data_IF_110985930883
#
_entry.id   IF_110985930883
#
_cell.length_a   1.000
_cell.length_b   1.000
_cell.length_c   1.000
_cell.angle_alpha   90.00
_cell.angle_beta   90.00
_cell.angle_gamma   90.00
#
_symmetry.space_group_name_H-M   'P 1'
#
loop_
_entity.id
_entity.type
_entity.pdbx_description
1 polymer ?
#
# COMPACT_ATOMS: atom_id res chain seq x y z
N UNK A 1 -73.23 80.23 108.92
CA UNK A 1 -73.58 79.93 108.09
C UNK A 1 -73.68 79.20 107.11
N UNK A 2 -74.99 78.54 106.66
CA UNK A 2 -75.67 78.18 105.50
C UNK A 2 -74.78 76.59 105.30
N UNK A 3 -75.80 75.85 104.46
CA UNK A 3 -77.04 75.52 104.94
C UNK A 3 -77.08 74.55 104.35
N UNK A 4 -77.62 72.97 105.52
CA UNK A 4 -77.26 71.86 105.22
C UNK A 4 -79.23 71.76 104.34
N UNK A 5 -79.21 71.33 103.11
CA UNK A 5 -80.74 70.98 102.43
C UNK A 5 -81.03 69.47 102.58
N UNK A 6 -81.32 69.39 103.81
CA UNK A 6 -81.84 67.49 103.73
C UNK A 6 -82.98 67.79 102.73
N UNK A 7 -82.81 67.10 101.47
CA UNK A 7 -84.13 66.32 101.12
C UNK A 7 -84.99 65.53 101.74
N UNK A 8 -86.05 65.66 102.12
CA UNK A 8 -86.96 64.49 102.52
C UNK A 8 -87.50 63.71 101.23
N UNK A 9 -86.99 62.46 101.16
CA UNK A 9 -87.85 61.97 99.69
C UNK A 9 -88.66 61.30 100.20
N UNK A 10 -90.27 61.01 99.86
CA UNK A 10 -90.81 60.37 100.08
C UNK A 10 -90.78 58.95 99.87
N UNK A 11 -91.26 57.97 100.68
CA UNK A 11 -91.02 56.72 100.86
C UNK A 11 -91.17 56.03 99.67
N UNK A 12 -92.17 56.03 98.51
CA UNK A 12 -92.09 55.59 97.41
C UNK A 12 -91.39 55.91 96.54
N UNK A 13 -90.80 57.33 96.29
CA UNK A 13 -89.50 57.56 95.81
C UNK A 13 -88.12 57.41 96.16
N UNK A 14 -88.19 56.61 97.22
CA UNK A 14 -86.97 55.66 97.89
C UNK A 14 -87.15 54.60 97.56
N UNK A 15 -87.90 53.73 97.79
CA UNK A 15 -88.49 52.13 96.84
C UNK A 15 -87.94 52.33 95.62
N UNK A 16 -88.72 53.46 94.18
CA UNK A 16 -88.14 53.30 93.11
C UNK A 16 -86.77 53.63 93.13
N UNK A 17 -86.27 54.56 93.94
CA UNK A 17 -84.14 54.25 93.73
C UNK A 17 -83.83 53.33 93.65
N UNK A 18 -84.03 52.38 95.10
CA UNK A 18 -83.20 51.38 95.84
C UNK A 18 -83.35 49.96 94.64
N UNK A 19 -85.15 50.50 94.17
CA UNK A 19 -85.33 49.32 92.79
C UNK A 19 -84.58 49.80 91.47
N UNK A 20 -84.54 51.32 91.04
CA UNK A 20 -83.92 51.23 89.91
C UNK A 20 -82.21 51.48 90.10
N UNK A 21 -81.60 51.60 91.27
CA UNK A 21 -79.77 51.23 91.51
C UNK A 21 -79.74 49.75 91.57
N UNK A 22 -80.41 48.72 92.13
CA UNK A 22 -80.25 47.52 92.52
C UNK A 22 -80.90 46.96 90.56
N UNK A 23 -81.59 47.76 90.16
CA UNK A 23 -81.84 47.54 88.08
C UNK A 23 -80.13 47.77 87.48
N UNK A 24 -79.76 48.75 87.78
CA UNK A 24 -78.24 49.06 87.16
C UNK A 24 -77.39 48.84 88.13
N UNK A 25 -77.06 47.79 88.96
CA UNK A 25 -76.33 46.77 89.86
C UNK A 25 -75.96 45.78 88.94
N UNK A 26 -77.74 45.09 88.56
CA UNK A 26 -77.61 44.04 88.12
C UNK A 26 -77.62 43.83 86.27
N UNK A 27 -77.57 45.11 86.27
CA UNK A 27 -77.38 45.33 84.56
C UNK A 27 -75.74 45.62 84.57
N UNK A 28 -75.13 46.12 85.57
CA UNK A 28 -74.09 46.27 85.44
C UNK A 28 -72.86 44.88 85.43
N UNK A 29 -73.46 44.16 86.50
CA UNK A 29 -72.90 42.37 86.87
C UNK A 29 -73.02 42.22 85.74
N UNK A 30 -74.60 41.92 84.99
CA UNK A 30 -74.53 41.60 83.51
C UNK A 30 -74.01 41.57 82.22
N UNK A 31 -73.38 42.80 82.59
CA UNK A 31 -72.23 43.48 81.44
C UNK A 31 -70.51 43.04 81.70
N UNK A 32 -70.60 43.37 82.76
CA UNK A 32 -69.44 42.86 83.43
C UNK A 32 -69.16 41.34 83.22
N UNK A 33 -70.29 40.30 83.37
CA UNK A 33 -69.79 39.20 82.90
C UNK A 33 -69.80 38.87 81.62
N UNK A 34 -70.69 39.50 80.59
CA UNK A 34 -70.69 39.44 79.70
C UNK A 34 -69.20 39.83 78.95
N UNK A 35 -68.90 41.18 79.48
CA UNK A 35 -67.11 41.36 78.56
C UNK A 35 -66.32 40.27 79.38
N UNK A 36 -66.43 39.66 80.54
CA UNK A 36 -65.41 38.54 80.94
C UNK A 36 -65.43 37.68 79.71
N UNK A 37 -67.01 36.83 79.46
CA UNK A 37 -66.99 36.08 78.93
C UNK A 37 -66.92 36.05 77.05
N UNK A 38 -66.77 36.99 76.84
CA UNK A 38 -66.15 37.88 75.45
C UNK A 38 -64.90 37.28 75.39
N UNK A 39 -63.74 38.11 76.52
CA UNK A 39 -62.28 37.62 76.83
C UNK A 39 -61.93 36.40 76.72
N UNK A 40 -62.83 35.86 77.20
CA UNK A 40 -62.73 34.28 77.43
C UNK A 40 -62.80 33.66 75.83
N UNK A 41 -63.87 33.97 75.61
CA UNK A 41 -64.26 33.10 74.14
C UNK A 41 -62.89 34.27 72.92
N UNK A 42 -62.92 35.29 73.08
CA UNK A 42 -61.59 35.79 72.55
C UNK A 42 -60.39 35.31 72.23
N UNK A 43 -59.70 34.67 73.91
CA UNK A 43 -58.51 34.40 74.02
C UNK A 43 -58.54 32.90 73.28
N UNK A 44 -60.00 32.59 73.74
CA UNK A 44 -59.86 31.04 73.00
C UNK A 44 -59.87 30.80 71.76
N UNK A 45 -60.32 32.05 70.81
CA UNK A 45 -60.42 31.87 69.31
C UNK A 45 -59.42 32.01 69.17
N UNK A 46 -58.62 32.99 69.24
CA UNK A 46 -56.97 33.31 69.45
C UNK A 46 -56.02 32.49 70.23
N UNK A 47 -56.18 31.81 70.50
CA UNK A 47 -55.29 30.32 71.15
C UNK A 47 -55.36 29.00 69.95
N UNK A 48 -56.64 29.17 70.05
CA UNK A 48 -56.81 28.10 68.40
C UNK A 48 -56.57 28.45 67.29
N UNK A 49 -56.91 30.29 66.54
CA UNK A 49 -56.24 30.74 65.69
C UNK A 49 -54.57 30.04 65.34
N UNK A 50 -53.72 30.58 66.57
CA UNK A 50 -52.39 30.25 67.22
C UNK A 50 -52.02 28.82 66.36
N UNK A 51 -52.50 27.68 67.17
CA UNK A 51 -52.32 26.26 67.41
C UNK A 51 -52.62 26.28 66.08
N UNK A 52 -53.71 26.66 64.47
CA UNK A 52 -53.88 26.13 63.80
C UNK A 52 -53.03 26.95 62.82
N UNK A 53 -52.38 27.89 62.72
CA UNK A 53 -51.64 28.33 61.83
C UNK A 53 -50.07 27.99 62.52
N UNK A 54 -49.64 27.41 64.11
CA UNK A 54 -48.57 26.59 63.85
C UNK A 54 -48.47 25.35 63.02
N UNK A 55 -49.53 24.77 63.16
CA UNK A 55 -49.76 23.33 62.68
C UNK A 55 -49.74 23.54 61.40
N UNK A 56 -50.56 24.61 60.66
CA UNK A 56 -50.21 24.69 58.94
C UNK A 56 -48.55 25.01 58.82
N UNK A 57 -48.43 26.06 59.65
CA UNK A 57 -46.60 25.98 59.72
C UNK A 57 -45.57 25.13 59.17
N UNK A 58 -46.03 23.90 60.56
CA UNK A 58 -45.27 23.13 60.61
C UNK A 58 -45.69 21.84 59.48
N UNK A 59 -47.34 21.85 59.00
CA UNK A 59 -47.21 21.37 57.95
C UNK A 59 -46.44 21.38 56.73
N UNK A 60 -46.16 23.02 56.29
CA UNK A 60 -45.52 23.53 55.50
C UNK A 60 -44.33 23.46 55.10
N UNK A 61 -43.70 23.34 56.62
CA UNK A 61 -42.31 22.54 56.47
C UNK A 61 -41.68 21.54 56.14
N UNK A 62 -42.97 20.91 56.89
CA UNK A 62 -42.54 19.26 56.99
C UNK A 62 -42.83 18.40 55.31
N UNK A 63 -43.25 19.00 54.35
CA UNK A 63 -43.73 18.96 53.13
C UNK A 63 -42.05 19.77 52.52
N UNK A 64 -41.94 20.98 52.52
CA UNK A 64 -40.99 21.37 51.79
C UNK A 64 -39.64 20.76 52.04
N UNK A 65 -39.85 20.09 53.51
CA UNK A 65 -38.26 19.24 53.65
C UNK A 65 -38.56 17.81 52.94
N UNK A 66 -39.32 17.39 52.77
CA UNK A 66 -39.70 16.02 51.66
C UNK A 66 -39.61 16.92 50.70
N UNK A 67 -39.78 18.03 49.56
CA UNK A 67 -39.33 17.73 48.34
C UNK A 67 -37.86 18.57 48.00
N UNK A 68 -37.53 19.07 49.19
CA UNK A 68 -35.28 19.13 49.07
C UNK A 68 -34.94 18.27 49.19
N UNK A 69 -35.42 17.03 50.19
CA UNK A 69 -34.67 15.36 50.34
C UNK A 69 -34.81 14.98 49.22
N UNK A 70 -35.99 15.35 48.10
CA UNK A 70 -36.24 14.26 46.83
C UNK A 70 -35.46 14.84 46.02
N UNK A 71 -35.31 16.37 45.78
CA UNK A 71 -34.42 16.98 44.62
C UNK A 71 -33.32 16.38 45.20
N UNK A 72 -32.70 17.13 46.58
CA UNK A 72 -31.30 15.81 46.73
C UNK A 72 -30.88 14.84 46.38
N UNK A 73 -31.59 14.11 46.65
CA UNK A 73 -31.60 12.45 45.97
C UNK A 73 -31.48 12.40 44.59
N UNK A 74 -32.35 12.72 43.66
CA UNK A 74 -32.50 12.98 42.55
C UNK A 74 -31.49 13.62 41.81
N UNK A 75 -30.66 14.63 42.24
CA UNK A 75 -29.10 15.44 42.48
C UNK A 75 -28.33 14.55 42.81
N UNK A 76 -28.31 13.78 43.70
CA UNK A 76 -27.01 12.56 43.67
C UNK A 76 -27.44 11.66 42.81
N UNK A 77 -28.15 11.41 42.61
CA UNK A 77 -28.44 10.20 41.23
C UNK A 77 -27.92 10.68 40.33
N UNK A 78 -28.37 11.80 39.72
CA UNK A 78 -28.10 12.55 38.33
C UNK A 78 -26.30 12.64 38.63
N UNK A 79 -25.74 12.70 39.46
CA UNK A 79 -24.27 13.65 39.40
C UNK A 79 -23.78 11.90 39.64
N UNK A 80 -24.04 10.72 40.22
CA UNK A 80 -23.36 9.70 39.69
C UNK A 80 -23.48 9.15 38.41
N UNK A 81 -24.57 9.17 37.77
CA UNK A 81 -24.88 8.57 36.53
C UNK A 81 -23.73 9.53 35.44
N UNK A 82 -23.45 10.44 35.55
CA UNK A 82 -22.47 11.31 34.99
C UNK A 82 -20.88 11.06 35.27
N UNK A 83 -20.69 10.82 36.94
CA UNK A 83 -19.74 10.25 37.00
C UNK A 83 -19.44 8.87 36.03
N UNK A 84 -19.79 7.87 36.46
CA UNK A 84 -20.25 6.36 35.52
C UNK A 84 -19.62 7.22 34.54
N UNK A 85 -20.84 7.72 33.39
CA UNK A 85 -20.77 7.80 31.59
C UNK A 85 -19.53 8.51 31.89
N UNK A 86 -18.48 9.23 32.42
CA UNK A 86 -17.14 10.30 32.29
C UNK A 86 -16.03 9.08 32.56
N UNK A 87 -16.59 8.19 33.84
CA UNK A 87 -15.29 7.17 33.86
C UNK A 87 -15.44 5.73 32.24
N UNK A 88 -16.83 5.79 32.38
CA UNK A 88 -16.92 4.94 30.93
C UNK A 88 -16.32 5.54 29.68
N UNK A 89 -16.49 6.82 29.66
CA UNK A 89 -15.88 7.60 28.02
C UNK A 89 -14.60 7.44 28.22
N UNK A 90 -13.98 7.80 29.42
CA UNK A 90 -12.30 7.65 29.47
C UNK A 90 -11.78 6.22 29.29
N UNK A 91 -12.37 5.34 29.35
CA UNK A 91 -12.11 3.94 29.06
C UNK A 91 -12.42 3.77 27.61
N UNK A 92 -13.30 4.34 27.18
CA UNK A 92 -13.22 3.90 25.29
C UNK A 92 -12.12 4.62 24.69
N UNK A 93 -12.16 6.20 25.36
CA UNK A 93 -11.10 7.25 24.92
C UNK A 93 -9.86 6.27 24.27
N UNK A 94 -9.70 5.82 25.64
CA UNK A 94 -8.06 5.20 26.04
C UNK A 94 -7.50 3.98 24.96
N UNK A 95 -9.00 3.37 25.08
CA UNK A 95 -9.04 1.86 23.87
C UNK A 95 -9.16 2.47 22.42
N UNK A 96 -9.41 3.50 22.03
CA UNK A 96 -9.22 4.17 20.68
C UNK A 96 -7.81 4.71 20.85
N UNK A 97 -7.55 5.49 21.36
CA UNK A 97 -6.31 5.91 21.33
C UNK A 97 -4.91 4.79 21.31
N UNK A 98 -5.04 3.81 21.83
CA UNK A 98 -4.21 2.71 21.38
C UNK A 98 -4.22 1.88 20.17
N UNK A 99 -5.70 1.89 19.50
CA UNK A 99 -5.60 1.66 18.08
C UNK A 99 -4.99 2.56 17.28
N UNK A 100 -5.26 4.11 17.64
CA UNK A 100 -5.12 5.27 16.62
C UNK A 100 -3.84 4.46 16.73
N UNK A 101 -2.78 4.48 17.72
CA UNK A 101 -1.41 4.75 17.48
C UNK A 101 -0.80 3.29 17.10
N UNK A 102 -1.73 2.00 16.96
CA UNK A 102 -0.88 0.99 16.11
C UNK A 102 -1.49 1.33 15.20
N UNK A 103 -2.43 2.04 14.17
CA UNK A 103 -2.84 2.11 13.40
C UNK A 103 -1.93 3.23 12.43
N UNK A 104 -1.59 4.20 12.84
CA UNK A 104 -0.51 5.60 12.66
C UNK A 104 0.75 4.60 13.02
N UNK A 105 1.25 3.61 13.39
CA UNK A 105 2.56 2.77 12.95
C UNK A 105 2.85 2.04 11.94
N UNK A 106 1.70 1.90 11.17
CA UNK A 106 1.37 0.94 9.62
C UNK A 106 2.29 2.01 8.56
N UNK A 107 2.83 1.48 7.78
CA UNK A 107 3.14 1.84 6.11
C UNK A 107 2.06 2.19 5.32
N UNK A 108 1.67 3.29 6.20
CA UNK A 108 0.04 3.72 5.34
C UNK A 108 0.06 3.98 3.92
N UNK A 109 1.12 5.15 3.74
CA UNK A 109 1.80 5.14 2.43
C UNK A 109 1.60 4.36 1.43
N UNK A 110 1.93 2.90 1.58
CA UNK A 110 2.49 2.03 0.67
C UNK A 110 0.96 1.25 0.35
N UNK A 111 0.61 0.99 1.74
CA UNK A 111 -1.08 0.00 1.76
C UNK A 111 -2.13 0.54 1.42
N UNK A 112 -2.21 2.19 1.64
CA UNK A 112 -3.30 2.67 1.62
C UNK A 112 -3.36 2.52 0.00
N UNK A 113 -5.06 2.49 -0.09
CA UNK A 113 -5.80 3.28 -1.19
C UNK A 113 -6.53 4.60 -0.90
N UNK A 114 -7.55 5.13 -2.09
CA UNK A 114 -8.49 6.16 -1.52
C UNK A 114 -9.40 5.85 -0.13
N UNK A 115 -9.54 4.64 -0.28
CA UNK A 115 -10.94 4.16 0.77
C UNK A 115 -10.07 4.00 1.71
N UNK A 116 -8.76 4.53 2.70
CA UNK A 116 -8.28 4.16 3.81
C UNK A 116 -8.69 5.69 4.41
N UNK A 117 -9.78 5.85 5.09
CA UNK A 117 -10.27 6.87 5.72
C UNK A 117 -8.66 7.81 6.49
N UNK A 118 -8.54 8.83 5.96
CA UNK A 118 -7.92 9.42 7.29
C UNK A 118 -7.83 9.67 8.10
N UNK A 119 -7.13 9.39 9.51
CA UNK A 119 -7.14 8.92 10.37
C UNK A 119 -7.21 10.36 11.34
N UNK A 120 -7.64 11.89 10.55
CA UNK A 120 -8.36 12.93 10.30
C UNK A 120 -9.70 12.99 11.52
N UNK A 121 -10.38 12.44 10.63
CA UNK A 121 -11.56 12.22 11.15
C UNK A 121 -11.78 11.28 12.54
N UNK A 122 -11.27 10.38 12.92
CA UNK A 122 -11.75 9.87 14.48
C UNK A 122 -10.62 10.65 15.56
N UNK A 123 -9.27 11.35 14.83
CA UNK A 123 -8.73 12.14 15.64
C UNK A 123 -9.44 12.98 16.31
N UNK A 124 -10.76 13.56 15.05
CA UNK A 124 -11.36 14.86 15.42
C UNK A 124 -12.29 14.47 16.91
N UNK A 125 -12.87 13.31 16.52
CA UNK A 125 -14.12 12.54 17.42
C UNK A 125 -13.35 11.99 18.96
N UNK A 126 -12.29 11.79 18.36
CA UNK A 126 -11.57 11.13 20.02
C UNK A 126 -11.12 13.10 20.52
N UNK A 127 -10.83 14.21 20.17
CA UNK A 127 -10.49 15.22 20.63
C UNK A 127 -12.02 15.71 20.87
N UNK A 128 -13.37 15.63 20.99
CA UNK A 128 -14.30 16.20 20.85
C UNK A 128 -14.84 15.31 22.31
N UNK A 129 -14.43 14.21 22.22
CA UNK A 129 -15.11 12.84 23.67
C UNK A 129 -14.19 13.80 24.71
N UNK A 130 -13.11 13.71 24.25
CA UNK A 130 -12.19 14.75 25.41
C UNK A 130 -12.55 16.12 26.21
N UNK A 131 -13.31 16.93 24.92
CA UNK A 131 -13.72 18.67 25.48
C UNK A 131 -15.03 18.00 25.91
N UNK A 132 -16.13 17.00 25.97
CA UNK A 132 -17.10 16.85 26.35
C UNK A 132 -16.92 16.35 27.93
N UNK A 133 -16.24 15.43 28.28
CA UNK A 133 -16.11 14.98 29.42
C UNK A 133 -15.61 16.56 30.04
N UNK A 134 -14.76 17.25 29.73
CA UNK A 134 -13.94 18.55 30.23
C UNK A 134 -15.55 20.04 30.67
N UNK A 135 -16.30 19.40 29.63
CA UNK A 135 -17.11 20.43 29.89
C UNK A 135 -18.85 19.98 30.39
N UNK A 136 -18.79 19.13 31.34
CA UNK A 136 -19.73 18.19 31.74
C UNK A 136 -20.68 17.38 31.48
N UNK A 137 -20.26 17.24 29.80
CA UNK A 137 -21.67 16.27 28.75
C UNK A 137 -21.14 14.58 28.82
N UNK A 138 -20.99 13.86 30.17
CA UNK A 138 -20.44 12.52 29.70
C UNK A 138 -21.24 11.42 28.81
N UNK A 139 -22.38 12.35 28.59
CA UNK A 139 -23.27 11.11 28.05
C UNK A 139 -22.46 11.17 26.55
N UNK A 140 -22.10 12.43 25.84
CA UNK A 140 -22.41 13.01 24.80
C UNK A 140 -20.92 12.46 24.22
N UNK A 141 -19.42 12.62 25.27
CA UNK A 141 -18.43 11.77 25.40
C UNK A 141 -18.49 10.55 25.23
N UNK A 142 -19.02 9.91 25.74
CA UNK A 142 -19.29 8.35 25.83
C UNK A 142 -19.75 7.48 24.75
N UNK A 143 -20.76 8.37 23.64
CA UNK A 143 -21.33 8.23 22.74
C UNK A 143 -20.47 8.45 21.60
N UNK A 144 -19.48 9.53 21.51
CA UNK A 144 -18.73 9.94 20.38
C UNK A 144 -17.07 9.18 20.54
N UNK A 145 -16.82 8.32 21.77
CA UNK A 145 -15.78 7.57 22.09
C UNK A 145 -15.67 6.29 21.77
N UNK A 146 -17.56 6.24 21.66
CA UNK A 146 -17.70 4.65 21.48
C UNK A 146 -17.79 4.64 19.57
N UNK A 147 -18.55 5.47 19.07
CA UNK A 147 -18.24 5.69 17.58
C UNK A 147 -16.83 5.79 17.27
N UNK A 148 -15.42 6.62 17.10
CA UNK A 148 -14.64 6.73 17.41
C UNK A 148 -13.66 5.02 17.55
N UNK A 149 -13.79 4.75 18.65
CA UNK A 149 -13.89 3.44 18.79
C UNK A 149 -14.07 2.21 17.27
N UNK A 150 -15.23 2.16 17.63
CA UNK A 150 -15.61 1.24 16.18
C UNK A 150 -15.04 1.80 14.83
N UNK A 151 -14.75 3.19 14.65
CA UNK A 151 -14.46 3.35 13.32
C UNK A 151 -13.40 3.31 13.33
N UNK A 152 -12.25 3.45 13.98
CA UNK A 152 -10.78 3.22 14.13
C UNK A 152 -10.50 1.55 14.70
N UNK A 153 -11.13 0.22 14.70
CA UNK A 153 -11.41 -0.65 14.97
C UNK A 153 -11.25 -1.50 13.66
N UNK A 154 -12.28 -0.82 12.63
CA UNK A 154 -13.00 -0.93 11.35
C UNK A 154 -11.67 -0.74 10.54
N UNK A 155 -10.84 0.60 10.63
CA UNK A 155 -10.21 0.72 10.04
C UNK A 155 -8.55 -0.01 10.18
N UNK A 156 -8.07 -0.18 11.35
CA UNK A 156 -7.28 -1.09 11.71
C UNK A 156 -8.16 -2.43 10.82
N UNK A 157 -8.64 -3.29 10.99
CA UNK A 157 -8.94 -4.59 10.45
C UNK A 157 -8.56 -3.79 8.61
N UNK A 158 -9.09 -3.46 8.50
CA UNK A 158 -9.08 -3.10 6.80
C UNK A 158 -7.33 -2.76 6.42
N UNK A 159 -6.61 -1.77 7.34
CA UNK A 159 -5.24 -1.94 7.45
C UNK A 159 -3.97 -2.72 7.84
N UNK A 160 -4.87 -3.80 8.49
CA UNK A 160 -4.28 -5.03 8.68
C UNK A 160 -4.59 -5.91 7.17
N UNK A 161 -5.41 -6.38 6.83
CA UNK A 161 -5.60 -6.89 5.53
C UNK A 161 -4.79 -6.21 4.45
N UNK A 162 -4.87 -5.29 4.14
CA UNK A 162 -4.41 -4.54 3.24
C UNK A 162 -2.54 -4.64 3.54
N UNK A 163 -2.34 -5.00 4.70
CA UNK A 163 -0.66 -4.94 5.02
C UNK A 163 -0.38 -5.90 4.50
N UNK A 164 -1.27 -7.66 4.92
CA UNK A 164 -1.20 -8.68 4.46
C UNK A 164 -1.09 -8.93 2.76
N UNK A 165 -1.90 -8.18 2.06
CA UNK A 165 -1.91 -8.72 0.55
C UNK A 165 -0.75 -7.92 0.12
N UNK A 166 0.01 -6.68 0.61
CA UNK A 166 0.84 -5.93 0.40
C UNK A 166 2.10 -7.35 0.48
N UNK A 167 2.16 -7.45 1.92
CA UNK A 167 3.46 -8.71 2.14
C UNK A 167 3.15 -9.69 1.32
N UNK A 168 2.16 -10.49 1.07
CA UNK A 168 1.78 -11.75 -0.10
C UNK A 168 2.26 -11.17 -1.56
N UNK A 169 1.93 -9.56 -2.06
CA UNK A 169 2.44 -9.66 -3.42
C UNK A 169 3.80 -9.74 -3.75
N UNK A 170 4.18 -8.85 -2.25
CA UNK A 170 5.83 -8.41 -2.45
C UNK A 170 6.94 -10.05 -2.44
N UNK A 171 6.37 -10.86 -1.49
CA UNK A 171 6.89 -12.42 -1.78
C UNK A 171 6.56 -13.04 -2.89
N UNK A 172 5.61 -12.79 -3.46
CA UNK A 172 5.47 -13.27 -5.12
C UNK A 172 6.14 -12.92 -5.87
N UNK A 173 6.57 -11.33 -5.80
CA UNK A 173 8.10 -10.73 -6.37
C UNK A 173 8.84 -11.20 -6.25
N UNK A 174 9.49 -11.06 -5.35
CA UNK A 174 10.35 -11.53 -4.87
C UNK A 174 10.96 -12.94 -5.34
N UNK A 175 9.91 -14.02 -5.27
CA UNK A 175 9.95 -15.17 -5.80
C UNK A 175 10.27 -15.38 -7.04
N UNK A 176 9.52 -14.64 -7.81
CA UNK A 176 9.08 -14.58 -9.42
C UNK A 176 10.34 -14.13 -9.80
N UNK A 177 11.08 -12.93 -9.32
CA UNK A 177 12.31 -12.22 -10.09
C UNK A 177 13.44 -12.84 -9.42
N UNK A 178 13.28 -13.95 -8.34
CA UNK A 178 14.42 -14.55 -7.96
C UNK A 178 14.74 -15.73 -9.33
N UNK A 179 13.55 -16.52 -9.43
CA UNK A 179 13.24 -17.57 -10.35
C UNK A 179 13.90 -17.11 -11.44
N UNK A 180 13.61 -15.82 -12.19
CA UNK A 180 14.52 -14.89 -13.12
C UNK A 180 15.72 -15.17 -13.03
N UNK A 181 16.06 -14.47 -12.09
CA UNK A 181 17.95 -14.86 -11.73
C UNK A 181 18.39 -15.52 -11.43
N UNK A 182 17.74 -16.76 -11.46
CA UNK A 182 18.22 -18.18 -11.19
C UNK A 182 18.82 -18.37 -12.50
N UNK A 183 17.27 -18.50 -13.68
CA UNK A 183 17.69 -18.57 -14.86
C UNK A 183 18.83 -18.23 -15.45
N UNK A 184 18.96 -16.51 -15.48
CA UNK A 184 19.92 -15.73 -15.79
C UNK A 184 21.59 -16.29 -15.42
N UNK A 185 21.57 -16.68 -14.14
CA UNK A 185 22.42 -16.94 -13.45
C UNK A 185 23.01 -18.66 -14.50
N UNK A 186 22.44 -19.58 -14.62
CA UNK A 186 22.39 -21.14 -15.24
C UNK A 186 22.52 -21.03 -16.00
N UNK A 187 21.93 -20.12 -16.96
CA UNK A 187 22.21 -20.16 -18.47
C UNK A 187 23.68 -18.94 -18.89
N UNK A 188 24.23 -18.13 -18.19
CA UNK A 188 25.37 -17.08 -18.04
C UNK A 188 26.60 -17.73 -18.93
N UNK A 189 26.44 -18.82 -18.76
CA UNK A 189 27.34 -19.91 -19.31
C UNK A 189 26.84 -21.30 -19.79
N UNK A 190 26.63 -21.27 -21.30
CA UNK A 190 25.74 -22.00 -21.77
C UNK A 190 26.39 -23.54 -22.23
N UNK A 191 26.25 -24.63 -22.77
CA UNK A 191 26.91 -25.48 -23.08
C UNK A 191 25.64 -26.53 -24.14
N UNK A 192 25.93 -26.22 -25.14
CA UNK A 192 25.36 -27.14 -26.58
C UNK A 192 24.96 -28.70 -25.76
N UNK A 193 23.92 -29.08 -26.03
CA UNK A 193 23.40 -30.21 -25.72
C UNK A 193 22.80 -31.20 -27.13
N UNK A 194 23.11 -32.24 -27.19
CA UNK A 194 22.51 -33.64 -28.51
C UNK A 194 21.19 -33.41 -28.25
N UNK A 195 20.56 -34.30 -29.30
CA UNK A 195 19.56 -34.83 -28.83
C UNK A 195 18.93 -35.85 -28.01
N UNK A 196 20.16 -36.30 -27.19
CA UNK A 196 19.97 -37.07 -25.81
C UNK A 196 20.14 -36.48 -24.83
N UNK A 197 20.61 -35.22 -24.49
CA UNK A 197 21.13 -34.12 -23.93
C UNK A 197 22.56 -34.11 -23.81
N UNK A 198 23.47 -35.07 -24.52
CA UNK A 198 24.98 -35.08 -23.80
C UNK A 198 25.68 -33.67 -24.18
N UNK A 199 26.42 -33.21 -23.13
CA UNK A 199 26.81 -32.08 -23.72
C UNK A 199 27.87 -31.96 -25.38
N UNK A 200 27.54 -31.19 -25.88
CA UNK A 200 28.78 -30.68 -27.24
C UNK A 200 29.15 -29.92 -27.27
N UNK A 201 30.50 -29.53 -27.48
CA UNK A 201 31.17 -28.50 -27.52
C UNK A 201 31.68 -27.96 -26.45
N UNK A 202 32.95 -26.55 -25.98
CA UNK A 202 32.54 -26.34 -25.14
C UNK A 202 31.56 -25.49 -24.57
N UNK A 203 31.68 -24.82 -22.97
CA UNK A 203 30.73 -23.97 -23.01
C UNK A 203 30.95 -22.66 -23.60
N UNK A 204 30.19 -22.11 -23.67
CA UNK A 204 30.12 -20.37 -24.48
C UNK A 204 29.46 -19.40 -23.19
N UNK A 205 29.99 -18.27 -23.28
CA UNK A 205 29.34 -16.82 -22.18
C UNK A 205 28.15 -15.97 -23.20
N UNK A 206 26.91 -16.52 -22.58
CA UNK A 206 25.70 -15.93 -23.36
C UNK A 206 25.79 -14.46 -24.19
N UNK A 207 26.52 -13.96 -22.57
CA UNK A 207 26.62 -12.25 -22.69
C UNK A 207 27.34 -11.89 -24.16
N UNK A 208 28.81 -12.73 -24.33
CA UNK A 208 29.37 -12.15 -25.62
C UNK A 208 28.98 -12.26 -26.31
N UNK A 209 28.16 -13.05 -26.75
CA UNK A 209 27.16 -13.39 -28.36
C UNK A 209 25.71 -12.94 -28.59
N UNK A 210 25.38 -12.17 -27.51
CA UNK A 210 24.32 -10.89 -27.06
C UNK A 210 24.91 -9.68 -27.84
N UNK A 211 26.43 -9.45 -27.35
CA UNK A 211 27.02 -8.07 -27.59
C UNK A 211 26.47 -6.88 -26.24
N UNK A 212 26.49 -8.00 -25.00
CA UNK A 212 26.43 -7.16 -23.54
C UNK A 212 24.83 -7.11 -23.05
N UNK A 213 24.11 -7.79 -23.74
CA UNK A 213 22.50 -7.32 -23.15
C UNK A 213 22.41 -7.60 -22.20
N UNK A 214 22.72 -9.45 -22.05
CA UNK A 214 21.98 -9.94 -21.13
C UNK A 214 23.03 -9.52 -19.85
N UNK A 215 24.06 -9.28 -19.55
CA UNK A 215 24.69 -8.74 -18.41
C UNK A 215 24.08 -7.55 -18.05
N UNK A 216 23.33 -6.34 -19.20
CA UNK A 216 22.19 -5.38 -19.08
C UNK A 216 21.09 -5.65 -17.81
N UNK A 217 20.33 -7.20 -19.12
CA UNK A 217 19.57 -7.78 -18.50
C UNK A 217 19.52 -8.00 -16.78
N UNK A 218 20.65 -8.73 -16.48
CA UNK A 218 20.88 -9.21 -15.44
C UNK A 218 20.99 -8.18 -13.98
N UNK A 219 21.77 -7.13 -14.32
CA UNK A 219 21.64 -6.04 -13.96
C UNK A 219 20.60 -5.24 -13.59
N UNK A 220 19.40 -5.45 -14.34
CA UNK A 220 17.80 -4.59 -14.39
C UNK A 220 17.21 -5.79 -13.24
N UNK A 221 17.31 -7.07 -13.28
CA UNK A 221 17.11 -8.10 -12.57
C UNK A 221 17.47 -7.54 -10.94
N UNK A 222 18.61 -7.74 -10.66
CA UNK A 222 19.37 -7.58 -9.92
C UNK A 222 18.69 -6.34 -8.73
N UNK A 223 18.81 -5.07 -9.30
CA UNK A 223 18.57 -3.35 -9.26
C UNK A 223 16.88 -4.04 -8.82
N UNK A 224 16.07 -4.31 -9.88
CA UNK A 224 14.55 -5.03 -8.95
C UNK A 224 14.96 -5.93 -7.53
N UNK A 225 15.10 -6.38 -7.76
CA UNK A 225 15.67 -7.55 -6.84
C UNK A 225 15.76 -6.69 -5.43
N UNK A 226 16.64 -5.73 -5.42
CA UNK A 226 17.13 -4.87 -4.25
C UNK A 226 16.27 -4.19 -3.59
N UNK A 227 15.12 -3.48 -4.53
CA UNK A 227 14.44 -2.21 -4.50
C UNK A 227 13.05 -2.95 -3.75
N UNK A 228 12.99 -4.47 -4.25
CA UNK A 228 11.58 -4.92 -3.74
C UNK A 228 12.27 -6.01 -2.13
N UNK A 229 13.61 -6.09 -1.91
CA UNK A 229 13.97 -6.54 -1.01
C UNK A 229 14.17 -5.48 0.46
N UNK A 230 14.58 -4.58 0.15
CA UNK A 230 14.19 -3.53 1.54
C UNK A 230 13.30 -3.17 1.42
N UNK A 231 13.02 -3.70 2.83
CA UNK A 231 11.78 -2.69 3.28
C UNK A 231 11.23 -1.55 3.88
N UNK A 232 12.66 -0.91 3.86
CA UNK A 232 12.23 0.78 3.49
C UNK A 232 12.29 1.20 1.97
N UNK A 233 11.93 0.52 1.61
CA UNK A 233 12.32 1.16 -0.07
C UNK A 233 11.39 0.31 -0.76
N UNK A 234 11.07 -0.67 -0.45
CA UNK A 234 10.05 -1.36 -1.47
C UNK A 234 8.40 -0.32 -1.86
N UNK A 235 8.12 -1.21 -2.79
CA UNK A 235 7.26 -0.16 -3.55
C UNK A 235 6.15 -0.29 -3.21
N UNK A 236 5.12 0.92 -3.36
CA UNK A 236 3.50 0.22 -2.78
C UNK A 236 2.91 -0.43 -3.90
N UNK A 237 1.57 -0.71 -3.25
CA UNK A 237 0.77 -2.19 -4.07
C UNK A 237 0.68 -1.80 -5.64
N UNK A 238 0.13 -0.64 -5.91
CA UNK A 238 0.01 -0.44 -7.83
C UNK A 238 1.52 -1.04 -8.08
N UNK A 239 2.98 -0.26 -7.76
CA UNK A 239 3.64 -0.75 -8.59
C UNK A 239 3.66 -2.45 -8.38
N UNK A 240 3.52 -2.76 -7.17
CA UNK A 240 3.75 -4.67 -7.49
C UNK A 240 3.15 -4.83 -8.24
N UNK A 241 2.03 -4.61 -8.45
CA UNK A 241 1.10 -5.22 -8.90
C UNK A 241 1.69 -4.98 -10.63
N UNK A 242 2.10 -3.75 -11.35
CA UNK A 242 2.96 -4.03 -12.91
C UNK A 242 3.69 -4.59 -12.39
N UNK A 243 4.69 -4.97 -11.87
CA UNK A 243 5.81 -5.41 -11.56
C UNK A 243 5.35 -6.84 -11.84
N UNK A 244 4.56 -7.46 -11.23
CA UNK A 244 4.15 -9.33 -11.56
C UNK A 244 3.33 -8.95 -12.35
N UNK A 245 2.60 -7.97 -13.08
CA UNK A 245 1.93 -8.24 -14.62
C UNK A 245 2.65 -8.20 -15.94
N UNK A 246 3.33 -7.20 -15.72
CA UNK A 246 4.38 -6.78 -16.57
C UNK A 246 6.29 -6.98 -16.76
N UNK A 247 6.55 -6.57 -15.85
CA UNK A 247 8.02 -6.29 -15.61
C UNK A 247 8.66 -7.52 -15.80
N UNK A 248 8.16 -8.54 -14.76
CA UNK A 248 8.61 -9.49 -14.53
C UNK A 248 8.29 -11.13 -15.64
N UNK A 249 7.25 -11.06 -16.61
CA UNK A 249 6.82 -12.13 -17.47
C UNK A 249 7.78 -11.16 -18.74
N UNK A 250 7.97 -9.86 -18.96
CA UNK A 250 9.09 -9.34 -20.04
C UNK A 250 10.24 -9.49 -19.64
N UNK A 251 10.75 -9.09 -18.60
CA UNK A 251 12.04 -9.60 -18.27
C UNK A 251 12.46 -11.33 -18.43
N UNK A 252 11.68 -12.01 -17.92
CA UNK A 252 11.99 -13.75 -18.07
C UNK A 252 11.78 -14.19 -19.55
N UNK A 253 10.88 -13.48 -20.74
CA UNK A 253 11.01 -13.44 -21.93
C UNK A 253 11.93 -12.87 -22.40
N UNK A 254 12.75 -12.25 -22.64
CA UNK A 254 13.98 -11.20 -23.02
C UNK A 254 15.12 -12.47 -22.94
N UNK A 255 14.99 -12.37 -21.48
CA UNK A 255 15.98 -13.52 -20.86
C UNK A 255 16.53 -14.66 -21.77
N UNK A 256 15.51 -15.54 -21.65
CA UNK A 256 15.08 -16.66 -22.79
C UNK A 256 15.11 -16.44 -24.11
N UNK A 257 14.97 -15.33 -25.07
CA UNK A 257 15.02 -14.80 -26.30
C UNK A 257 16.83 -14.55 -26.57
N UNK A 258 17.07 -13.99 -25.31
CA UNK A 258 18.88 -13.64 -25.37
C UNK A 258 19.29 -15.07 -25.89
N UNK A 259 19.13 -15.77 -24.39
CA UNK A 259 20.09 -17.16 -24.51
C UNK A 259 19.58 -17.99 -25.88
N UNK A 260 18.25 -17.98 -26.27
CA UNK A 260 18.35 -18.90 -27.63
C UNK A 260 18.88 -17.97 -28.96
N UNK A 261 18.73 -16.78 -28.87
CA UNK A 261 19.39 -16.01 -29.82
C UNK A 261 21.30 -16.29 -29.96
N UNK A 262 21.97 -16.25 -28.78
CA UNK A 262 23.06 -16.54 -28.28
C UNK A 262 23.53 -18.50 -28.96
N UNK A 263 22.65 -19.32 -28.19
CA UNK A 263 22.17 -20.43 -29.28
C UNK A 263 22.53 -20.83 -30.26
N UNK A 264 21.68 -19.68 -31.49
CA UNK A 264 21.64 -20.00 -32.70
C UNK A 264 22.97 -19.35 -33.43
N UNK A 265 23.37 -17.95 -32.60
CA UNK A 265 24.67 -17.68 -33.34
C UNK A 265 26.00 -18.57 -33.32
N UNK A 266 26.19 -19.03 -32.07
CA UNK A 266 27.30 -20.39 -32.29
C UNK A 266 26.66 -21.31 -32.85
N UNK A 267 26.10 -21.83 -32.84
CA UNK A 267 25.29 -22.60 -34.05
C UNK A 267 25.67 -22.41 -35.25
N UNK A 268 25.51 -21.42 -35.91
CA UNK A 268 25.88 -20.51 -36.76
C UNK A 268 27.20 -20.14 -37.19
N UNK A 269 27.93 -19.76 -36.13
CA UNK A 269 29.31 -20.15 -36.50
C UNK A 269 29.99 -21.88 -36.28
N UNK A 270 29.60 -22.73 -35.75
CA UNK A 270 29.96 -23.94 -35.95
C UNK A 270 29.68 -24.18 -37.58
N UNK A 271 28.80 -24.24 -38.35
CA UNK A 271 28.00 -24.55 -39.12
C UNK A 271 28.96 -23.83 -40.45
N UNK A 272 29.51 -22.18 -40.33
CA UNK A 272 30.45 -21.62 -41.19
C UNK A 272 31.73 -22.78 -40.98
N UNK A 273 32.07 -23.16 -40.16
CA UNK A 273 33.56 -23.49 -40.01
C UNK A 273 33.34 -25.37 -40.70
N UNK A 274 31.98 -26.05 -40.23
CA UNK A 274 31.78 -26.93 -41.40
C UNK A 274 31.44 -27.02 -43.53
N UNK A 275 30.85 -25.75 -43.21
CA UNK A 275 30.71 -24.93 -44.55
C UNK A 275 32.57 -24.95 -45.37
N UNK A 276 33.18 -24.61 -44.69
CA UNK A 276 34.43 -24.01 -45.18
C UNK A 276 35.39 -25.68 -45.05
N UNK A 277 34.93 -26.64 -44.65
CA UNK A 277 35.78 -27.82 -45.13
C UNK A 277 34.77 -28.55 -45.79
N UNK A 278 33.45 -28.30 -46.34
CA UNK A 278 32.84 -28.73 -46.96
C UNK A 278 33.13 -28.13 -48.81
N UNK A 279 33.81 -26.70 -48.39
CA UNK A 279 34.42 -25.79 -49.63
C UNK A 279 35.64 -26.63 -50.12
N UNK A 280 36.23 -26.59 -49.18
CA UNK A 280 37.54 -27.47 -49.16
C UNK A 280 37.88 -28.57 -49.89
N UNK A 281 36.62 -30.04 -49.17
CA UNK A 281 36.62 -30.68 -49.78
C UNK A 281 36.31 -30.95 -51.61
N UNK A 282 35.12 -29.97 -51.98
CA UNK A 282 35.09 -29.57 -53.85
C UNK A 282 36.34 -28.72 -54.12
N UNK A 283 36.73 -28.11 -53.29
CA UNK A 283 38.27 -27.59 -54.41
C UNK A 283 38.82 -28.15 -54.40
N UNK A 284 39.47 -29.18 -53.45
CA UNK A 284 40.46 -30.53 -53.25
C UNK A 284 40.12 -31.38 -55.01
N UNK A 285 38.86 -31.10 -55.33
CA UNK A 285 38.86 -32.15 -56.35
C UNK A 285 39.33 -31.48 -57.40
N UNK A 286 39.52 -30.10 -57.40
CA UNK A 286 40.16 -29.04 -58.66
C UNK A 286 41.47 -28.88 -58.39
N UNK A 287 42.02 -29.86 -57.38
CA UNK A 287 43.52 -29.62 -57.30
C UNK A 287 43.88 -28.91 -56.24
N UNK A 288 43.00 -27.90 -55.32
CA UNK A 288 43.53 -26.92 -54.36
C UNK A 288 43.18 -28.03 -52.69
N UNK A 289 44.46 -27.30 -52.26
CA UNK A 289 44.99 -28.37 -51.21
C UNK A 289 44.08 -27.56 -49.89
N UNK A 290 43.83 -27.58 -48.43
CA UNK A 290 43.73 -26.70 -47.52
C UNK A 290 44.60 -26.63 -47.08
N UNK A 291 45.26 -25.47 -46.81
CA UNK A 291 46.46 -25.09 -46.37
C UNK A 291 46.30 -24.55 -44.71
N UNK A 292 45.65 -23.45 -44.75
CA UNK A 292 44.77 -22.81 -43.34
C UNK A 292 43.46 -22.33 -42.89
N UNK A 293 43.03 -22.16 -42.31
CA UNK A 293 41.88 -20.97 -41.84
C UNK A 293 40.84 -21.25 -40.40
N UNK A 294 40.45 -20.11 -40.17
CA UNK A 294 40.24 -19.77 -39.07
C UNK A 294 39.22 -18.75 -38.60
N UNK A 295 38.54 -18.55 -37.40
CA UNK A 295 37.95 -16.91 -37.55
C UNK A 295 39.14 -15.26 -37.61
N UNK A 296 38.61 -14.57 -38.02
CA UNK A 296 39.08 -13.17 -38.34
C UNK A 296 39.65 -12.93 -36.98
N UNK A 297 40.78 -12.33 -36.21
CA UNK A 297 40.78 -11.62 -35.33
C UNK A 297 39.93 -12.77 -34.09
N UNK A 298 40.61 -14.28 -34.19
CA UNK A 298 39.74 -15.19 -32.97
C UNK A 298 38.31 -14.92 -32.51
N UNK A 299 37.41 -14.01 -33.50
CA UNK A 299 36.10 -13.18 -33.22
C UNK A 299 35.54 -14.65 -33.77
N UNK A 300 34.73 -15.38 -33.17
CA UNK A 300 34.04 -16.79 -33.66
C UNK A 300 32.68 -16.12 -33.62
N UNK A 301 32.43 -14.95 -33.78
CA UNK A 301 31.05 -14.18 -34.42
C UNK A 301 31.20 -13.44 -35.50
N UNK A 302 32.28 -13.39 -35.92
CA UNK A 302 32.95 -13.06 -37.13
C UNK A 302 33.41 -13.65 -38.21
N UNK A 303 33.74 -13.55 -39.40
CA UNK A 303 33.99 -13.95 -40.67
C UNK A 303 35.00 -15.07 -40.32
N UNK A 304 34.36 -16.56 -40.92
CA UNK A 304 35.51 -17.51 -41.55
C UNK A 304 36.24 -17.28 -42.32
N UNK A 305 37.50 -17.40 -42.27
CA UNK A 305 38.17 -17.70 -43.83
C UNK A 305 39.34 -18.69 -43.94
N UNK A 306 39.20 -19.22 -44.94
CA UNK A 306 40.07 -20.16 -45.52
C UNK A 306 41.01 -20.21 -46.46
N UNK A 307 41.99 -20.43 -46.58
CA UNK A 307 43.21 -20.51 -47.41
C UNK A 307 43.44 -21.89 -48.06
N UNK A 308 43.03 -21.71 -49.45
CA UNK A 308 43.16 -23.25 -50.17
C UNK A 308 44.45 -23.12 -51.44
N UNK A 309 45.68 -24.22 -51.40
CA UNK A 309 46.66 -23.52 -52.18
C UNK A 309 46.91 -24.76 -53.28
N UNK A 310 47.20 -24.81 -54.39
CA UNK A 310 47.41 -25.78 -55.96
C UNK A 310 49.29 -26.00 -55.65
N UNK A 311 49.64 -27.27 -56.30
CA UNK A 311 51.14 -27.31 -56.41
C UNK A 311 51.56 -26.66 -57.19
N UNK A 312 50.97 -25.52 -58.12
CA UNK A 312 51.88 -24.55 -58.85
C UNK A 312 51.81 -23.22 -57.91
N UNK A 313 51.38 -23.21 -56.59
CA UNK A 313 51.28 -22.57 -55.68
C UNK A 313 50.29 -21.14 -55.82
N UNK A 314 49.65 -21.34 -56.65
CA UNK A 314 48.35 -20.22 -56.97
C UNK A 314 47.21 -20.87 -55.54
N UNK A 315 46.79 -19.23 -55.27
CA UNK A 315 45.42 -19.63 -53.72
C UNK A 315 44.21 -18.94 -54.01
N UNK A 316 43.07 -19.83 -53.51
CA UNK A 316 42.29 -19.35 -53.37
C UNK A 316 42.05 -18.70 -51.48
N UNK A 317 41.47 -17.70 -51.57
CA UNK A 317 40.76 -17.20 -50.58
C UNK A 317 39.47 -17.23 -50.11
N UNK A 318 38.77 -17.97 -49.38
CA UNK A 318 37.44 -17.83 -49.26
C UNK A 318 37.13 -17.74 -47.71
N UNK A 319 36.01 -16.37 -48.40
CA UNK A 319 35.40 -16.00 -47.14
C UNK A 319 33.78 -16.01 -46.43
N UNK A 320 33.76 -16.47 -45.63
CA UNK A 320 32.14 -16.90 -44.85
C UNK A 320 32.01 -15.85 -43.99
N UNK A 321 31.10 -14.87 -44.56
CA UNK A 321 30.58 -13.69 -43.72
C UNK A 321 29.51 -13.77 -42.90
N UNK A 322 28.64 -13.39 -42.10
CA UNK A 322 27.97 -13.86 -41.62
C UNK A 322 26.51 -12.89 -42.00
N UNK A 323 25.40 -13.03 -42.21
CA UNK A 323 24.42 -12.02 -42.54
C UNK A 323 23.87 -11.74 -41.14
N UNK A 324 23.96 -10.35 -41.43
CA UNK A 324 23.25 -9.71 -39.65
C UNK A 324 21.85 -9.86 -39.99
N UNK A 325 20.92 -10.53 -40.95
CA UNK A 325 19.32 -10.42 -40.64
C UNK A 325 19.14 -11.98 -40.72
N UNK A 326 19.70 -13.29 -41.04
CA UNK A 326 19.64 -14.72 -40.49
C UNK A 326 20.79 -14.80 -40.24
N UNK A 327 21.40 -15.71 -39.06
CA UNK A 327 22.23 -15.99 -38.82
C UNK A 327 22.43 -17.57 -39.28
N UNK A 328 21.34 -18.25 -39.84
CA UNK A 328 21.51 -19.47 -40.95
C UNK A 328 21.85 -19.25 -42.01
N UNK A 329 22.25 -17.69 -42.61
CA UNK A 329 22.09 -17.78 -44.00
C UNK A 329 23.84 -17.32 -43.89
N UNK A 330 24.57 -17.28 -45.19
CA UNK A 330 26.24 -16.93 -44.96
C UNK A 330 26.61 -16.44 -46.16
N UNK A 331 27.06 -15.13 -46.56
CA UNK A 331 27.52 -14.55 -47.75
C UNK A 331 29.02 -15.05 -47.82
N UNK A 332 29.26 -15.38 -49.36
CA UNK A 332 30.55 -16.37 -49.48
C UNK A 332 31.33 -15.18 -50.71
N UNK A 333 32.54 -14.62 -49.84
CA UNK A 333 33.78 -13.90 -50.65
C UNK A 333 34.42 -15.09 -51.16
N UNK A 334 35.46 -15.10 -52.66
CA UNK A 334 35.97 -16.10 -53.38
C UNK A 334 36.99 -15.51 -53.85
N UNK A 335 38.02 -15.20 -53.47
CA UNK A 335 39.13 -14.60 -53.80
C UNK A 335 40.12 -15.24 -54.62
N UNK A 336 40.44 -15.40 -56.18
CA UNK A 336 41.11 -16.46 -56.30
C UNK A 336 42.87 -15.41 -56.91
N UNK A 337 43.70 -15.89 -56.53
CA UNK A 337 45.09 -15.42 -56.80
C UNK A 337 45.70 -16.31 -58.21
N UNK A 338 45.12 -16.55 -59.03
CA UNK A 338 45.92 -17.27 -60.28
C UNK A 338 46.53 -16.01 -60.95
N UNK A 339 47.96 -16.40 -61.33
CA UNK A 339 48.42 -16.18 -62.36
C UNK A 339 47.85 -16.74 -63.66
N UNK A 340 47.38 -15.85 -64.78
CA UNK A 340 46.67 -16.13 -65.88
C UNK A 340 45.23 -16.94 -66.00
N UNK A 341 44.19 -16.88 -65.16
CA UNK A 341 43.31 -17.62 -65.78
C UNK A 341 42.24 -16.84 -65.71
N UNK A 342 41.20 -16.57 -66.45
CA UNK A 342 39.91 -15.81 -67.25
C UNK A 342 39.34 -15.69 -66.02
N UNK A 343 38.47 -14.49 -66.15
CA UNK A 343 37.88 -14.00 -64.88
C UNK A 343 36.14 -14.98 -65.13
N UNK A 344 36.08 -15.53 -66.48
CA UNK A 344 35.14 -16.59 -66.69
C UNK A 344 34.94 -17.68 -65.57
N UNK A 345 36.47 -18.09 -65.89
CA UNK A 345 36.44 -18.83 -64.84
C UNK A 345 36.47 -19.25 -63.93
N UNK A 346 36.80 -18.02 -62.65
CA UNK A 346 36.79 -17.66 -61.61
C UNK A 346 35.15 -17.60 -60.96
N UNK A 347 34.42 -16.59 -62.37
CA UNK A 347 33.01 -16.65 -61.99
C UNK A 347 32.02 -17.96 -61.93
N UNK A 348 32.42 -19.04 -63.04
CA UNK A 348 32.28 -20.54 -63.02
C UNK A 348 32.31 -21.08 -62.03
N UNK A 349 33.65 -21.11 -60.95
CA UNK A 349 33.84 -21.57 -60.01
C UNK A 349 32.95 -20.99 -58.80
N UNK A 350 32.76 -19.97 -58.62
CA UNK A 350 32.00 -19.61 -57.49
C UNK A 350 30.51 -19.59 -57.90
N UNK A 351 30.41 -19.82 -58.87
CA UNK A 351 28.54 -20.14 -59.55
C UNK A 351 28.74 -21.75 -58.44
N UNK A 352 29.44 -23.17 -59.18
CA UNK A 352 29.05 -24.13 -59.05
C UNK A 352 29.28 -24.59 -57.44
N UNK A 353 30.38 -23.57 -56.44
CA UNK A 353 30.64 -23.48 -55.61
C UNK A 353 28.92 -23.31 -54.62
N UNK A 354 28.55 -22.25 -54.92
CA UNK A 354 27.13 -21.72 -54.31
C UNK A 354 26.17 -22.28 -54.64
N UNK A 355 25.93 -23.28 -56.21
CA UNK A 355 25.31 -24.13 -56.48
C UNK A 355 24.89 -25.62 -55.60
N UNK A 356 26.05 -25.66 -55.40
CA UNK A 356 26.66 -26.94 -54.37
C UNK A 356 26.77 -26.95 -53.10
N UNK A 357 26.93 -25.63 -52.35
CA UNK A 357 26.25 -25.42 -50.95
C UNK A 357 24.68 -25.26 -51.06
N UNK A 358 24.19 -24.57 -51.74
CA UNK A 358 22.55 -24.76 -52.27
C UNK A 358 21.64 -25.91 -51.42
N UNK A 359 22.25 -26.67 -52.88
CA UNK A 359 21.63 -28.18 -53.11
C UNK A 359 22.36 -28.93 -51.79
N UNK A 360 23.06 -28.74 -50.86
CA UNK A 360 23.21 -29.72 -49.39
C UNK A 360 22.02 -28.47 -48.52
N UNK A 361 21.34 -27.86 -48.62
CA UNK A 361 20.48 -27.24 -47.94
C UNK A 361 21.13 -25.84 -47.11
N UNK A 362 22.02 -25.07 -47.63
CA UNK A 362 22.55 -23.96 -47.08
C UNK A 362 22.31 -23.03 -47.89
N UNK A 363 21.48 -21.91 -47.47
CA UNK A 363 21.46 -20.72 -48.11
C UNK A 363 22.59 -19.73 -48.33
N UNK A 364 22.97 -19.71 -49.76
CA UNK A 364 24.49 -18.83 -50.08
C UNK A 364 24.40 -17.74 -50.86
N UNK A 365 24.91 -16.92 -50.79
CA UNK A 365 24.63 -15.44 -51.64
C UNK A 365 26.12 -15.09 -51.91
N UNK A 366 26.59 -15.18 -53.33
CA UNK A 366 27.59 -14.77 -53.42
C UNK A 366 27.93 -13.01 -53.71
N UNK A 367 29.08 -12.86 -52.91
CA UNK A 367 29.81 -11.45 -53.16
C UNK A 367 30.00 -11.13 -53.91
N UNK A 368 30.52 -9.97 -55.00
CA UNK A 368 31.35 -9.67 -55.94
C UNK A 368 33.04 -9.91 -55.42
N UNK A 369 33.60 -10.07 -56.11
CA UNK A 369 35.64 -10.12 -55.56
C UNK A 369 36.05 -8.77 -55.70
N UNK A 370 36.92 -8.55 -54.53
CA UNK A 370 37.72 -7.49 -54.97
C UNK A 370 38.37 -6.92 -56.10
N UNK A 371 38.28 -7.54 -56.90
CA UNK A 371 38.87 -7.68 -58.17
C UNK A 371 37.92 -6.71 -59.08
N UNK A 372 36.52 -6.83 -59.03
CA UNK A 372 35.25 -7.08 -59.72
C UNK A 372 34.82 -5.60 -60.10
N UNK A 373 36.41 -4.22 -59.48
CA UNK A 373 35.96 -3.52 -59.06
C UNK A 373 34.92 -2.15 -58.74
N UNK A 374 34.28 -3.05 -57.49
CA UNK A 374 33.85 -2.14 -56.45
C UNK A 374 34.40 -0.87 -55.64
N UNK A 375 34.71 0.07 -55.55
CA UNK A 375 35.55 1.29 -54.74
C UNK A 375 34.98 1.14 -53.63
N UNK A 376 34.85 -0.05 -52.63
CA UNK A 376 34.52 0.10 -51.34
C UNK A 376 35.76 -1.00 -50.40
N UNK A 377 36.99 0.27 -50.34
CA UNK A 377 38.05 -0.47 -49.33
C UNK A 377 37.61 -0.81 -47.39
N UNK A 378 37.50 -2.46 -47.92
CA UNK A 378 37.01 -2.78 -46.31
C UNK A 378 38.92 -3.81 -46.24
N UNK A 379 38.85 -4.14 -45.15
CA UNK A 379 40.11 -4.33 -44.46
C UNK A 379 41.12 -5.70 -45.02
N UNK A 380 42.51 -5.37 -45.36
CA UNK A 380 42.73 -7.35 -45.83
C UNK A 380 42.87 -8.01 -44.54
N UNK A 381 42.42 -9.35 -44.57
CA UNK A 381 42.88 -10.15 -43.60
C UNK A 381 43.89 -10.77 -43.72
N UNK A 382 44.86 -9.40 -42.62
CA UNK A 382 46.32 -9.98 -41.70
C UNK A 382 45.60 -11.79 -40.83
N UNK A 383 45.51 -12.83 -40.65
CA UNK A 383 45.98 -13.48 -40.15
C UNK A 383 47.01 -13.35 -39.12
N UNK A 384 46.97 -12.57 -38.39
CA UNK A 384 47.86 -12.02 -37.39
C UNK A 384 47.88 -13.77 -35.83
#
# INVERSE_FOLDING_TARGET
MSGDKRYRLRESEWVGLTSSVAGLQRSYDTLSQRVSDLRAETQRKIKAVETRLQSQINAVHAEFDKRVGRVEADVREIKQDKARAAAAAAIWIEGAVKIRDAVAGLPLERIATADLTPLSQPDHALSLARESIATNWPEAALSTAQSAYRELTTLQVKAEARLAEWQVQREAALDALTAVATFCRENASYQLKDEHGAPIGAPFEVDGWVAGTFGKLRAAVDTLLAEIADDRRAPGRARLDAILANDIPELGTTARDLVETAIRRVVAAERRAERMADIAEQLLTQGYGYVEGGFVDNDYQGTYVGILENVAGDRIVVSLVPDEHDPNSVEMLLNSYEDGSSDEIRIQRAEALVEYLNDQGTSVERLPSRDEGTGRRRPEPGLG
#
